data_IF_536260881278
#
_entry.id   IF_536260881278
#
_cell.length_a   1.000
_cell.length_b   1.000
_cell.length_c   1.000
_cell.angle_alpha   90.00
_cell.angle_beta   90.00
_cell.angle_gamma   90.00
#
_symmetry.space_group_name_H-M   'P 1'
#
loop_
_entity.id
_entity.type
_entity.pdbx_description
1 polymer ?
#
# COMPACT_ATOMS: atom_id res chain seq x y z
N UNK A 1 -21.91 21.11 -10.27
CA UNK A 1 -21.75 21.29 -8.85
C UNK A 1 -20.12 20.37 -8.28
N UNK A 2 -19.61 21.41 -7.25
CA UNK A 2 -18.36 21.19 -7.11
C UNK A 2 -18.19 20.87 -6.32
N UNK A 3 -17.51 19.21 -6.17
CA UNK A 3 -16.50 18.39 -5.32
C UNK A 3 -15.82 19.09 -4.77
N UNK A 4 -15.37 18.86 -3.30
CA UNK A 4 -14.71 19.06 -2.27
C UNK A 4 -13.71 17.73 -1.87
N UNK A 5 -12.41 17.95 -2.00
CA UNK A 5 -11.39 16.71 -1.69
C UNK A 5 -10.80 17.26 -1.15
N UNK A 6 -10.39 16.85 0.16
CA UNK A 6 -9.34 16.85 1.28
C UNK A 6 -8.35 15.64 1.44
N UNK A 7 -7.12 15.35 1.75
CA UNK A 7 -6.01 14.49 1.57
C UNK A 7 -5.27 15.00 2.04
N UNK A 8 -4.21 14.30 3.62
CA UNK A 8 -3.22 14.64 3.90
C UNK A 8 -2.17 15.49 3.40
N UNK A 9 -1.81 14.43 2.40
CA UNK A 9 -0.16 14.89 1.47
C UNK A 9 -0.72 14.53 0.32
N UNK A 10 -0.20 14.87 -0.65
CA UNK A 10 -0.36 14.75 -1.87
C UNK A 10 0.44 14.01 -2.75
N UNK A 11 0.42 12.66 -2.31
CA UNK A 11 1.39 11.42 -2.57
C UNK A 11 1.53 11.05 -3.83
N UNK A 12 3.52 10.79 -4.51
CA UNK A 12 2.92 10.97 -5.97
C UNK A 12 2.28 9.63 -6.35
N UNK A 13 2.76 8.68 -5.27
CA UNK A 13 2.30 7.50 -6.11
C UNK A 13 0.41 7.34 -6.05
N UNK A 14 -0.05 8.36 -5.91
CA UNK A 14 -1.73 8.46 -6.05
C UNK A 14 -1.75 9.49 -7.08
N UNK A 15 -0.83 9.96 -7.64
CA UNK A 15 -1.36 10.83 -9.12
C UNK A 15 -2.07 10.53 -10.36
N UNK A 16 -1.93 9.26 -10.29
CA UNK A 16 -2.75 8.69 -11.61
C UNK A 16 -3.94 8.33 -11.26
N UNK A 17 -4.54 8.41 -10.02
CA UNK A 17 -5.99 8.10 -9.25
C UNK A 17 -6.80 9.72 -9.18
N UNK A 18 -5.73 10.30 -8.91
CA UNK A 18 -6.02 12.07 -8.36
C UNK A 18 -6.06 12.80 -9.82
N UNK A 19 -5.58 12.55 -10.83
CA UNK A 19 -5.35 13.12 -12.23
C UNK A 19 -6.97 12.31 -12.94
N UNK A 20 -7.45 11.03 -12.33
CA UNK A 20 -8.39 10.49 -13.01
C UNK A 20 -9.94 11.31 -12.53
N UNK A 21 -10.17 11.20 -11.00
CA UNK A 21 -10.92 12.19 -10.61
C UNK A 21 -10.96 13.27 -10.97
N UNK A 22 -9.53 14.33 -10.84
CA UNK A 22 -9.50 15.39 -11.46
C UNK A 22 -10.31 15.93 -12.69
N UNK A 23 -10.02 14.89 -13.66
CA UNK A 23 -10.91 15.00 -14.99
C UNK A 23 -12.44 14.58 -15.16
N UNK A 24 -12.88 13.46 -14.48
CA UNK A 24 -13.79 13.42 -14.55
C UNK A 24 -14.49 13.91 -13.37
N UNK A 25 -14.75 14.65 -12.61
CA UNK A 25 -15.10 15.53 -11.59
C UNK A 25 -14.86 17.59 -11.41
N UNK A 26 -16.07 17.76 -11.62
CA UNK A 26 -15.91 19.53 -11.18
C UNK A 26 -15.14 19.59 -10.06
N UNK A 27 -13.94 19.43 -9.29
CA UNK A 27 -13.59 19.60 -7.96
C UNK A 27 -12.35 20.44 -8.13
N UNK A 28 -12.57 20.73 -6.09
CA UNK A 28 -11.37 21.36 -6.18
C UNK A 28 -10.34 21.06 -5.06
N UNK A 29 -9.07 20.48 -4.51
CA UNK A 29 -8.03 19.86 -4.20
C UNK A 29 -7.91 21.27 -2.89
N UNK A 30 -7.80 20.37 -1.89
CA UNK A 30 -7.46 20.36 -0.45
C UNK A 30 -5.88 19.94 -0.24
N UNK A 31 -4.93 19.90 0.30
CA UNK A 31 -4.26 19.23 0.99
C UNK A 31 -3.66 19.60 2.33
N UNK A 32 -3.50 18.64 3.14
CA UNK A 32 -2.81 19.29 4.75
C UNK A 32 -1.40 19.68 4.61
N UNK A 33 -0.64 18.99 4.43
CA UNK A 33 0.16 19.71 4.06
C UNK A 33 1.82 18.86 3.20
N UNK A 34 2.97 19.19 2.47
CA UNK A 34 3.88 18.49 2.19
C UNK A 34 4.10 17.78 2.95
N UNK A 35 4.89 16.26 2.55
CA UNK A 35 5.44 15.75 3.09
C UNK A 35 6.94 15.72 3.10
N UNK A 36 7.81 15.35 3.95
CA UNK A 36 9.07 15.53 3.90
C UNK A 36 9.68 13.54 3.80
N UNK A 37 8.75 13.11 4.30
CA UNK A 37 8.83 11.53 4.41
C UNK A 37 8.30 10.95 2.93
N UNK A 38 7.60 11.49 2.17
CA UNK A 38 6.40 11.07 0.85
C UNK A 38 7.25 11.46 -0.19
N UNK A 39 7.84 10.72 -1.26
CA UNK A 39 7.48 12.22 -2.18
C UNK A 39 6.41 12.78 -2.78
N UNK A 40 6.52 13.90 -3.02
CA UNK A 40 5.41 14.67 -3.52
C UNK A 40 4.80 15.21 -4.85
N UNK A 41 3.62 14.63 -5.30
CA UNK A 41 2.91 15.26 -6.29
C UNK A 41 3.74 16.85 -6.91
N UNK A 42 3.65 17.51 -7.86
CA UNK A 42 3.38 18.51 -8.00
C UNK A 42 1.93 19.22 -7.91
N UNK A 43 1.15 19.69 -6.88
CA UNK A 43 -0.08 19.86 -7.20
C UNK A 43 -0.59 20.67 -8.13
N UNK A 44 0.46 21.58 -8.69
CA UNK A 44 -0.14 22.38 -10.04
C UNK A 44 -0.50 21.54 -11.49
N UNK A 45 -0.22 19.63 -11.09
CA UNK A 45 -1.12 19.27 -12.36
C UNK A 45 -2.37 18.85 -11.75
N UNK A 46 -3.14 19.81 -11.52
CA UNK A 46 -4.44 19.51 -10.62
C UNK A 46 -5.15 20.82 -10.96
N UNK A 47 -6.32 21.12 -11.63
CA UNK A 47 -7.12 22.41 -11.78
C UNK A 47 -7.05 23.34 -11.06
N UNK A 48 -7.36 22.75 -9.42
CA UNK A 48 -7.64 23.61 -8.48
C UNK A 48 -7.28 22.98 -7.28
N UNK A 49 -6.04 23.38 -7.04
CA UNK A 49 -5.16 22.45 -5.73
C UNK A 49 -4.87 23.93 -4.79
N UNK A 50 -4.92 23.37 -3.39
CA UNK A 50 -4.41 24.27 -2.37
C UNK A 50 -3.95 23.45 -1.22
N UNK A 51 -2.88 23.87 -0.66
CA UNK A 51 -2.04 23.76 0.62
C UNK A 51 -2.94 24.10 1.83
N UNK A 52 -3.62 23.28 2.73
CA UNK A 52 -4.25 24.19 3.91
C UNK A 52 -3.41 24.48 5.29
N UNK A 53 -2.31 23.79 5.48
CA UNK A 53 -1.05 23.82 6.27
C UNK A 53 -2.06 22.81 7.71
N UNK A 54 -0.67 22.30 8.29
CA UNK A 54 -0.99 21.75 9.69
C UNK A 54 -0.10 22.37 10.83
N UNK A 55 -1.03 23.20 11.78
CA UNK A 55 -0.64 22.66 13.47
C UNK A 55 -0.14 21.62 13.82
N UNK A 56 1.36 22.07 14.78
CA UNK A 56 1.66 20.98 15.25
C UNK A 56 1.96 20.16 14.00
N UNK A 57 2.90 20.15 13.34
CA UNK A 57 3.64 19.30 12.42
C UNK A 57 4.17 18.37 13.14
N UNK A 58 4.50 17.75 12.91
CA UNK A 58 4.94 15.95 13.03
C UNK A 58 5.11 15.34 14.45
N UNK A 59 3.88 16.00 15.29
CA UNK A 59 2.97 15.42 16.27
C UNK A 59 1.99 14.19 15.98
N UNK A 60 1.61 12.72 16.38
CA UNK A 60 0.48 11.97 15.91
C UNK A 60 -1.03 13.07 16.00
N UNK A 61 -1.29 13.92 16.75
CA UNK A 61 -1.97 14.51 16.95
C UNK A 61 -2.09 15.79 16.04
N UNK A 62 -2.82 16.28 15.25
CA UNK A 62 -2.79 17.92 14.86
C UNK A 62 -3.98 18.56 14.19
N UNK A 63 -3.55 19.76 14.03
CA UNK A 63 -5.06 20.53 13.08
C UNK A 63 -4.47 21.26 12.13
N UNK A 64 -5.70 20.90 10.75
CA UNK A 64 -5.85 20.86 9.71
C UNK A 64 -6.20 22.43 9.31
N UNK A 65 -5.89 23.86 9.46
CA UNK A 65 -6.41 24.75 9.34
C UNK A 65 -7.14 25.28 8.28
N UNK A 66 -8.37 25.81 8.36
CA UNK A 66 -9.40 26.19 7.34
C UNK A 66 -10.33 25.25 7.04
N UNK A 67 -9.76 23.77 7.41
CA UNK A 67 -10.88 22.85 6.95
C UNK A 67 -12.02 22.68 6.77
N UNK A 68 -12.39 23.46 8.39
CA UNK A 68 -14.23 23.68 8.97
C UNK A 68 -14.54 24.86 8.15
N UNK A 69 -13.88 25.36 7.36
CA UNK A 69 -14.44 26.65 6.90
C UNK A 69 -14.58 26.33 5.56
N UNK A 70 -14.35 25.29 4.66
CA UNK A 70 -14.58 24.76 3.57
C UNK A 70 -16.48 24.25 3.94
N UNK A 71 -16.98 24.17 5.07
CA UNK A 71 -17.72 23.56 5.44
C UNK A 71 -18.88 24.52 4.91
N UNK A 72 -18.44 25.43 5.25
CA UNK A 72 -19.88 27.23 5.36
C UNK A 72 -19.65 27.22 3.64
N UNK A 73 -18.60 26.96 2.67
CA UNK A 73 -18.67 27.19 1.59
C UNK A 73 -19.88 26.91 0.58
N UNK A 74 -20.93 27.79 -0.16
CA UNK A 74 -22.23 27.30 -0.69
C UNK A 74 -21.80 26.59 -1.59
N UNK A 75 -20.70 26.56 -2.59
CA UNK A 75 -20.33 26.06 -4.05
C UNK A 75 -20.15 24.42 -3.23
N UNK A 76 -19.82 23.91 -2.48
CA UNK A 76 -19.66 22.49 -1.90
C UNK A 76 -20.52 21.62 -1.19
N UNK A 77 -21.72 21.05 -2.22
CA UNK A 77 -22.23 19.78 -1.54
C UNK A 77 -21.98 18.49 -1.21
N UNK A 78 -20.87 18.48 -2.03
CA UNK A 78 -20.15 17.11 -1.71
C UNK A 78 -18.45 16.54 -1.08
N UNK A 79 -18.17 16.40 -0.41
CA UNK A 79 -16.79 15.93 0.19
C UNK A 79 -16.63 14.29 -0.28
N UNK A 80 -14.98 14.49 -0.64
CA UNK A 80 -14.51 13.29 -0.69
C UNK A 80 -13.69 13.83 0.14
N UNK A 81 -12.87 13.03 1.32
CA UNK A 81 -12.08 13.33 2.20
C UNK A 81 -11.41 12.14 2.87
N UNK A 82 -9.53 12.02 2.71
CA UNK A 82 -9.35 11.05 3.64
C UNK A 82 -9.73 11.33 4.93
N UNK A 83 -9.88 10.09 5.67
CA UNK A 83 -10.97 9.85 7.01
C UNK A 83 -9.53 10.06 8.17
N UNK A 84 -8.95 11.18 9.06
CA UNK A 84 -8.15 11.08 9.64
C UNK A 84 -8.63 10.94 11.27
N UNK A 85 -8.14 10.16 11.82
CA UNK A 85 -8.71 10.05 13.37
C UNK A 85 -8.00 11.04 14.29
N UNK A 86 -7.40 11.17 13.89
CA UNK A 86 -5.59 12.33 14.93
C UNK A 86 -6.13 13.70 14.16
N UNK A 87 -6.39 14.03 13.37
CA UNK A 87 -7.12 15.32 12.44
C UNK A 87 -8.24 15.91 13.87
N UNK A 88 -7.43 16.48 14.82
CA UNK A 88 -8.75 17.75 15.77
C UNK A 88 -9.58 18.08 15.26
N UNK A 89 -9.15 19.21 13.73
CA UNK A 89 -9.91 19.57 13.02
C UNK A 89 -11.21 19.23 12.29
N UNK A 90 -11.33 17.70 12.04
CA UNK A 90 -11.92 17.01 11.41
C UNK A 90 -13.10 16.59 12.24
N UNK A 91 -13.18 16.78 13.78
CA UNK A 91 -14.24 16.53 14.44
C UNK A 91 -15.43 17.26 14.80
N UNK A 92 -15.02 18.65 15.04
CA UNK A 92 -16.01 19.92 14.95
C UNK A 92 -16.45 19.93 13.34
N UNK A 93 -15.59 19.37 12.17
CA UNK A 93 -16.13 19.61 11.14
C UNK A 93 -17.57 18.30 10.77
N UNK A 94 -17.07 17.43 11.03
CA UNK A 94 -17.60 16.50 11.26
C UNK A 94 -19.18 16.43 11.87
N UNK A 95 -19.07 16.79 12.79
CA UNK A 95 -20.18 17.46 13.84
C UNK A 95 -20.98 17.98 13.44
N UNK A 96 -20.61 19.26 12.82
CA UNK A 96 -21.38 20.36 12.67
C UNK A 96 -21.65 20.33 11.33
N UNK A 97 -21.27 18.77 10.82
CA UNK A 97 -21.63 18.42 9.22
C UNK A 97 -22.77 17.85 9.77
N UNK A 98 -23.12 16.93 10.56
CA UNK A 98 -23.78 16.04 11.07
C UNK A 98 -25.30 16.77 11.63
N UNK A 99 -25.08 17.89 12.26
CA UNK A 99 -26.25 18.27 12.98
C UNK A 99 -26.87 19.88 12.01
N UNK A 100 -25.93 20.63 11.31
CA UNK A 100 -26.20 21.39 10.39
C UNK A 100 -26.39 21.61 9.00
N UNK A 101 -25.55 20.54 8.17
CA UNK A 101 -25.58 20.22 7.01
C UNK A 101 -25.51 19.05 6.42
N UNK A 102 -27.11 18.51 6.83
CA UNK A 102 -27.03 17.15 6.31
C UNK A 102 -27.56 16.86 5.16
N UNK A 103 -27.88 17.74 4.22
CA UNK A 103 -27.95 17.76 3.03
C UNK A 103 -26.48 17.64 2.15
N UNK A 104 -25.53 18.28 3.07
CA UNK A 104 -24.18 17.86 2.16
C UNK A 104 -23.51 16.40 1.96
N UNK A 105 -23.36 15.67 1.22
CA UNK A 105 -22.78 14.20 1.31
C UNK A 105 -21.04 14.52 1.67
N UNK A 106 -20.63 13.65 2.51
CA UNK A 106 -18.96 13.13 2.95
C UNK A 106 -19.13 11.98 2.75
N UNK A 107 -18.04 11.83 1.74
CA UNK A 107 -17.58 10.12 1.61
C UNK A 107 -16.03 10.04 2.43
N UNK A 108 -15.51 9.27 2.74
CA UNK A 108 -14.37 9.35 3.34
C UNK A 108 -13.31 7.91 3.17
N UNK A 109 -11.76 8.23 2.53
CA UNK A 109 -11.49 7.05 1.85
C UNK A 109 -10.25 6.73 3.19
N UNK A 110 -10.39 5.48 3.24
CA UNK A 110 -9.68 4.70 4.72
C UNK A 110 -9.25 3.46 4.78
N UNK A 111 -8.40 3.56 5.84
CA UNK A 111 -8.28 1.78 6.35
C UNK A 111 -8.95 1.38 6.13
N UNK A 112 -9.94 1.75 7.19
CA UNK A 112 -11.51 0.81 7.62
C UNK A 112 -11.01 0.90 9.02
N UNK A 113 -11.41 -0.45 8.88
CA UNK A 113 -11.32 -1.21 10.35
C UNK A 113 -10.55 -2.80 10.67
N UNK A 114 -9.90 -3.19 11.12
CA UNK A 114 -9.40 -4.03 11.52
C UNK A 114 -9.06 -5.21 12.46
N UNK A 115 -9.93 -4.54 13.52
CA UNK A 115 -9.71 -5.46 14.85
C UNK A 115 -8.56 -5.24 15.72
N UNK A 116 -7.62 -4.24 15.59
CA UNK A 116 -6.63 -3.51 16.57
C UNK A 116 -6.71 -2.62 17.09
N UNK A 117 -7.93 -2.15 16.50
CA UNK A 117 -8.34 -0.31 17.18
C UNK A 117 -8.28 -0.45 18.56
N UNK A 118 -7.48 0.71 19.32
CA UNK A 118 -7.64 0.55 20.80
C UNK A 118 -9.11 1.29 21.25
N UNK A 119 -9.67 0.90 22.55
CA UNK A 119 -10.79 1.25 22.90
C UNK A 119 -11.17 2.91 22.41
N UNK A 120 -10.42 3.37 22.37
CA UNK A 120 -10.80 5.11 21.94
C UNK A 120 -10.84 5.03 20.62
N UNK A 121 -9.56 4.82 19.88
CA UNK A 121 -9.72 4.84 18.22
C UNK A 121 -11.14 4.36 17.63
N UNK A 122 -11.62 3.25 18.37
CA UNK A 122 -12.54 2.05 18.37
C UNK A 122 -14.04 3.27 18.18
N UNK A 123 -13.95 4.09 19.28
CA UNK A 123 -15.49 4.77 19.37
C UNK A 123 -15.00 6.54 18.86
N UNK A 124 -14.15 6.48 18.00
CA UNK A 124 -13.74 7.51 17.22
C UNK A 124 -14.47 7.50 16.07
N UNK A 125 -13.85 6.20 15.51
CA UNK A 125 -14.37 5.92 13.92
C UNK A 125 -15.77 4.94 14.06
N UNK A 126 -16.08 4.33 15.13
CA UNK A 126 -17.80 4.33 14.64
C UNK A 126 -18.31 5.26 15.00
N UNK A 127 -18.37 6.14 15.62
CA UNK A 127 -18.70 7.61 15.10
C UNK A 127 -18.82 8.43 14.31
N UNK A 128 -17.79 8.38 13.41
CA UNK A 128 -17.07 8.71 11.85
C UNK A 128 -17.67 7.81 10.93
N UNK A 129 -17.47 6.53 11.47
CA UNK A 129 -18.61 5.49 9.98
C UNK A 129 -20.11 5.43 10.19
N UNK A 130 -20.17 5.90 10.99
CA UNK A 130 -22.06 6.25 11.35
C UNK A 130 -21.97 7.43 10.73
N UNK A 131 -21.95 8.68 11.24
CA UNK A 131 -22.00 10.26 10.13
C UNK A 131 -21.74 10.25 9.10
N UNK A 132 -20.94 9.53 8.15
CA UNK A 132 -20.42 9.74 6.99
C UNK A 132 -21.43 9.50 5.96
N UNK A 133 -21.39 9.38 4.64
CA UNK A 133 -22.56 8.73 3.78
C UNK A 133 -22.16 7.55 2.83
N UNK A 134 -20.90 7.72 2.55
CA UNK A 134 -19.60 6.61 2.09
C UNK A 134 -18.51 6.68 2.55
N UNK A 135 -17.91 5.05 2.79
CA UNK A 135 -17.05 4.62 3.36
C UNK A 135 -15.98 3.65 2.19
N UNK A 136 -15.03 4.27 1.69
CA UNK A 136 -13.98 4.09 1.02
C UNK A 136 -13.16 3.09 1.46
N UNK A 137 -12.80 2.00 1.53
CA UNK A 137 -11.53 1.18 2.83
C UNK A 137 -10.70 0.52 0.89
N UNK A 138 -9.62 0.76 2.02
CA UNK A 138 -8.14 -0.05 1.03
C UNK A 138 -8.24 -1.27 0.60
N UNK A 139 -9.04 -2.08 1.13
CA UNK A 139 -9.23 -3.87 1.13
C UNK A 139 -10.23 -4.10 1.76
N UNK A 140 -10.41 -5.25 0.90
CA UNK A 140 -11.77 -6.42 1.51
C UNK A 140 -11.81 -6.80 2.55
N UNK A 141 -11.26 -6.49 3.20
CA UNK A 141 -10.59 -7.20 4.74
C UNK A 141 -11.19 -5.94 5.29
N UNK A 142 -10.86 -5.07 5.58
CA UNK A 142 -11.16 -3.66 6.04
C UNK A 142 -12.86 -4.01 5.65
N UNK A 143 -13.52 -3.73 4.30
CA UNK A 143 -14.92 -3.79 3.92
C UNK A 143 -15.79 -4.83 4.61
N UNK A 144 -15.57 -5.92 4.81
CA UNK A 144 -15.76 -6.90 5.28
C UNK A 144 -15.96 -7.13 7.21
N UNK A 145 -15.03 -6.41 7.33
CA UNK A 145 -15.18 -6.15 8.96
C UNK A 145 -16.28 -5.03 9.21
N UNK A 146 -16.49 -4.14 8.52
CA UNK A 146 -17.44 -3.31 8.35
C UNK A 146 -19.00 -4.06 8.29
N UNK A 147 -18.96 -4.35 7.19
CA UNK A 147 -19.91 -5.25 7.23
C UNK A 147 -20.91 -6.16 8.43
N UNK A 148 -19.65 -6.79 8.47
CA UNK A 148 -20.14 -7.89 10.00
C UNK A 148 -20.08 -7.04 11.01
N UNK A 149 -20.11 -5.84 11.08
CA UNK A 149 -20.16 -4.40 12.24
C UNK A 149 -21.75 -4.11 11.82
N UNK A 150 -22.60 -4.82 11.06
CA UNK A 150 -23.68 -3.84 10.38
C UNK A 150 -23.68 -3.07 9.80
N UNK A 151 -22.50 -1.97 9.34
CA UNK A 151 -22.69 -1.16 8.49
C UNK A 151 -22.87 -1.87 6.54
N UNK A 152 -24.23 -0.81 6.26
CA UNK A 152 -24.35 -1.16 4.94
C UNK A 152 -23.76 -1.48 3.24
N UNK A 153 -24.24 -2.58 2.82
CA UNK A 153 -23.58 -2.70 1.73
C UNK A 153 -23.48 -1.21 0.51
N UNK A 154 -24.32 -0.68 0.40
CA UNK A 154 -24.47 0.40 -0.28
C UNK A 154 -23.90 1.73 0.22
N UNK A 155 -22.79 1.81 1.70
CA UNK A 155 -22.44 2.68 2.24
C UNK A 155 -20.81 1.93 2.37
N UNK A 156 -20.07 0.94 2.24
CA UNK A 156 -19.11 0.46 2.27
C UNK A 156 -18.69 -0.46 1.54
N UNK A 157 -17.09 0.34 0.42
CA UNK A 157 -16.70 -0.03 -0.99
C UNK A 157 -14.94 -0.22 -0.83
N UNK A 158 -15.29 -1.50 -1.44
CA UNK A 158 -13.23 -1.84 -1.50
C UNK A 158 -12.80 -0.74 -2.80
N UNK A 159 -11.67 0.30 -2.49
CA UNK A 159 -11.78 0.52 -3.62
C UNK A 159 -9.83 0.31 -3.63
N UNK A 160 -9.41 -0.34 -3.19
CA UNK A 160 -8.06 -0.62 -3.00
C UNK A 160 -7.04 0.20 -3.34
N UNK A 161 -5.59 0.54 -3.68
CA UNK A 161 -4.61 0.87 -3.95
C UNK A 161 -4.00 0.40 -4.96
N UNK A 162 -3.10 1.44 -5.75
CA UNK A 162 -2.86 1.57 -7.36
C UNK A 162 -1.12 2.17 -6.97
N UNK A 163 -0.66 1.80 -7.77
CA UNK A 163 0.90 2.55 -8.02
C UNK A 163 0.54 3.41 -9.67
N UNK A 164 1.79 3.82 -10.26
CA UNK A 164 1.48 4.57 -12.04
C UNK A 164 1.74 3.41 -12.65
N UNK A 165 0.37 2.75 -13.19
CA UNK A 165 0.29 1.71 -13.53
C UNK A 165 0.67 1.55 -15.08
N UNK A 166 0.47 2.94 -15.84
CA UNK A 166 0.54 2.58 -17.04
C UNK A 166 1.98 2.95 -17.77
N UNK A 167 2.71 3.74 -16.77
CA UNK A 167 4.44 3.35 -17.32
C UNK A 167 5.02 2.56 -16.46
N UNK A 168 4.32 1.88 -14.95
CA UNK A 168 4.63 0.02 -14.66
C UNK A 168 4.42 -0.80 -16.13
N UNK A 169 3.50 -0.45 -16.70
CA UNK A 169 2.75 -1.77 -17.70
C UNK A 169 3.78 -1.53 -18.61
N UNK A 170 4.05 -0.37 -19.00
CA UNK A 170 4.66 0.11 -20.63
C UNK A 170 6.14 -0.57 -19.97
N UNK A 171 6.93 -0.58 -18.97
CA UNK A 171 7.81 -1.05 -18.73
C UNK A 171 8.07 -2.46 -18.78
N UNK A 172 6.64 -3.20 -17.78
CA UNK A 172 6.31 -4.76 -18.01
C UNK A 172 6.44 -4.90 -19.11
N UNK A 173 5.89 -4.88 -20.38
CA UNK A 173 5.81 -5.20 -21.93
C UNK A 173 7.81 -5.15 -22.64
N UNK A 174 8.65 -4.79 -21.80
CA UNK A 174 10.10 -4.16 -22.26
C UNK A 174 10.92 -5.61 -21.50
N UNK A 175 10.02 -6.36 -20.33
CA UNK A 175 11.12 -6.91 -19.61
C UNK A 175 10.91 -8.09 -20.43
N UNK A 176 12.36 -9.08 -19.64
CA UNK A 176 12.90 -10.13 -20.24
C UNK A 176 13.94 -10.42 -19.52
N UNK A 177 14.27 -11.66 -19.56
CA UNK A 177 15.59 -12.20 -18.57
C UNK A 177 16.70 -12.04 -19.01
N UNK A 178 17.31 -11.29 -17.57
CA UNK A 178 18.85 -10.61 -17.59
C UNK A 178 19.58 -11.71 -16.91
N UNK A 179 21.13 -11.60 -17.03
CA UNK A 179 21.81 -12.28 -15.98
C UNK A 179 22.00 -11.50 -14.64
N UNK A 180 21.18 -10.34 -14.57
CA UNK A 180 21.17 -8.96 -13.37
C UNK A 180 21.85 -10.27 -12.10
N UNK A 181 21.58 -11.00 -11.54
CA UNK A 181 21.64 -11.55 -10.11
C UNK A 181 22.70 -12.82 -10.94
N UNK A 182 22.94 -13.52 -11.34
CA UNK A 182 23.84 -14.48 -11.98
C UNK A 182 25.26 -13.72 -11.92
N UNK A 183 25.22 -12.39 -12.52
CA UNK A 183 26.61 -11.28 -12.72
C UNK A 183 27.07 -10.84 -11.91
N UNK A 184 26.19 -10.67 -10.11
CA UNK A 184 26.48 -10.54 -8.78
C UNK A 184 26.43 -11.22 -7.80
N UNK A 185 25.90 -12.28 -8.25
CA UNK A 185 26.06 -13.64 -7.13
C UNK A 185 27.27 -14.35 -7.66
N UNK A 186 27.81 -14.54 -8.90
CA UNK A 186 28.40 -15.90 -9.44
C UNK A 186 27.78 -17.18 -9.15
N UNK A 187 26.65 -16.80 -9.49
CA UNK A 187 25.49 -18.30 -9.31
C UNK A 187 24.59 -18.45 -9.45
N UNK A 188 23.73 -19.44 -9.97
CA UNK A 188 22.13 -19.30 -10.41
C UNK A 188 21.51 -19.72 -9.45
N UNK A 189 21.81 -19.94 -8.24
CA UNK A 189 20.57 -19.93 -6.74
C UNK A 189 19.66 -18.96 -6.96
N UNK A 190 18.22 -19.41 -6.55
CA UNK A 190 17.07 -18.68 -6.41
C UNK A 190 17.13 -17.29 -5.62
N UNK A 191 16.73 -15.95 -6.33
CA UNK A 191 16.44 -14.91 -5.87
C UNK A 191 15.56 -14.09 -4.78
N UNK A 192 15.34 -14.45 -3.83
CA UNK A 192 14.52 -13.71 -2.97
C UNK A 192 15.05 -12.16 -3.40
N UNK A 193 13.53 -11.26 -3.61
CA UNK A 193 13.83 -9.73 -3.31
C UNK A 193 13.06 -8.99 -2.01
N UNK A 194 13.25 -8.26 -1.64
CA UNK A 194 12.55 -7.00 -0.79
C UNK A 194 12.79 -5.25 -1.50
N UNK A 195 11.44 -4.78 -2.00
CA UNK A 195 11.88 -3.51 -2.41
C UNK A 195 11.01 -2.36 -1.67
N UNK A 196 11.92 -1.46 -1.22
CA UNK A 196 11.07 -0.77 0.10
C UNK A 196 12.08 -0.12 1.38
N UNK A 197 11.19 0.74 1.69
CA UNK A 197 11.86 1.19 2.98
C UNK A 197 12.65 0.38 4.38
N UNK A 198 13.86 0.18 4.68
CA UNK A 198 14.46 -0.60 5.10
C UNK A 198 14.01 -0.44 6.55
N UNK A 199 12.82 -0.22 7.25
CA UNK A 199 12.40 -0.65 8.52
C UNK A 199 12.31 -1.27 9.74
N UNK A 200 12.20 -1.21 10.90
CA UNK A 200 11.90 -2.35 11.99
C UNK A 200 10.54 -2.95 11.75
N UNK A 201 9.63 -1.83 11.23
CA UNK A 201 8.15 -2.80 10.92
C UNK A 201 8.19 -3.55 9.70
N UNK A 202 8.97 -3.65 8.97
CA UNK A 202 9.15 -4.83 7.44
C UNK A 202 9.87 -5.79 8.07
N UNK A 203 10.20 -6.40 9.48
CA UNK A 203 10.69 -7.37 9.73
C UNK A 203 12.19 -8.51 9.21
N UNK A 204 12.84 -7.28 8.37
CA UNK A 204 13.96 -7.94 6.90
C UNK A 204 14.65 -8.86 7.77
N UNK A 205 14.74 -8.89 9.04
CA UNK A 205 15.60 -9.77 9.86
C UNK A 205 15.14 -11.12 9.88
N UNK A 206 13.89 -11.40 9.70
CA UNK A 206 13.44 -12.87 9.10
C UNK A 206 14.17 -13.22 7.86
N UNK A 207 13.91 -12.46 7.08
CA UNK A 207 14.51 -13.17 5.83
C UNK A 207 15.85 -13.96 5.82
N UNK A 208 16.94 -12.92 6.47
CA UNK A 208 18.44 -13.92 6.96
C UNK A 208 18.16 -14.93 8.09
N UNK A 209 17.42 -15.13 8.89
CA UNK A 209 17.16 -16.26 9.65
C UNK A 209 16.62 -17.36 9.34
N UNK A 210 15.67 -16.71 8.25
CA UNK A 210 14.97 -18.35 7.37
C UNK A 210 16.12 -18.53 6.17
N UNK A 211 16.53 -17.71 5.28
CA UNK A 211 17.65 -18.49 4.57
C UNK A 211 18.54 -18.60 5.20
N UNK A 212 19.11 -18.43 5.99
CA UNK A 212 20.30 -19.41 7.51
C UNK A 212 19.71 -20.57 7.69
N UNK A 213 18.44 -20.75 7.76
CA UNK A 213 17.87 -22.24 8.46
C UNK A 213 17.86 -23.07 7.19
N UNK A 214 17.87 -22.28 5.73
CA UNK A 214 17.88 -23.23 4.12
C UNK A 214 19.14 -23.62 4.30
N UNK A 215 20.02 -22.84 4.47
CA UNK A 215 21.10 -23.07 4.03
C UNK A 215 22.00 -24.49 5.22
N UNK A 216 21.59 -24.43 6.02
CA UNK A 216 21.79 -25.24 7.08
C UNK A 216 20.84 -26.92 6.53
N UNK A 217 20.23 -26.69 5.77
CA UNK A 217 19.24 -27.76 5.49
C UNK A 217 19.79 -28.10 3.52
N UNK A 218 20.97 -27.48 2.88
CA UNK A 218 21.01 -27.65 1.49
C UNK A 218 20.90 -26.40 1.01
N UNK A 219 19.80 -25.84 1.13
CA UNK A 219 18.99 -25.04 0.28
C UNK A 219 19.99 -23.69 0.52
N UNK A 220 20.14 -23.60 -1.17
CA UNK A 220 21.36 -22.05 -1.35
C UNK A 220 20.25 -20.72 -1.80
N UNK A 221 19.93 -19.64 -1.63
CA UNK A 221 19.07 -18.80 -2.02
C UNK A 221 20.32 -17.23 -1.93
N UNK A 222 19.75 -16.69 -3.21
CA UNK A 222 20.07 -15.32 -2.94
C UNK A 222 19.56 -14.21 -2.44
N UNK A 223 19.73 -13.45 -2.00
CA UNK A 223 18.71 -12.20 -1.47
C UNK A 223 19.57 -10.86 -1.71
N UNK A 224 18.36 -10.19 -1.93
CA UNK A 224 18.69 -8.72 -2.47
C UNK A 224 17.80 -7.51 -2.16
N UNK A 225 18.59 -7.05 -1.10
CA UNK A 225 17.35 -5.63 -1.16
C UNK A 225 17.77 -4.30 -1.93
N UNK A 226 16.43 -3.88 -2.27
CA UNK A 226 16.36 -2.62 -2.74
C UNK A 226 16.01 -1.70 -2.46
N UNK A 227 16.35 -1.10 -1.65
CA UNK A 227 16.22 0.05 -0.79
C UNK A 227 16.62 0.65 0.58
N UNK A 228 16.61 2.00 1.09
CA UNK A 228 17.48 2.24 2.39
C UNK A 228 16.70 2.28 3.69
N UNK A 229 17.35 2.44 4.77
CA UNK A 229 16.46 2.73 5.93
C UNK A 229 17.65 2.63 6.98
N UNK A 230 16.62 3.08 8.40
CA UNK A 230 17.36 2.84 9.96
C UNK A 230 17.98 0.99 10.04
N UNK A 231 17.28 0.32 9.58
CA UNK A 231 17.58 -0.77 9.67
C UNK A 231 19.05 -1.70 9.04
N UNK A 232 19.35 -0.88 8.34
CA UNK A 232 20.52 -1.00 6.84
C UNK A 232 21.58 -1.38 7.67
N UNK A 233 22.49 -0.98 8.48
CA UNK A 233 23.55 -1.54 9.06
C UNK A 233 23.09 -2.64 9.89
N UNK A 234 22.38 -2.56 10.59
CA UNK A 234 21.62 -4.29 11.73
C UNK A 234 21.50 -5.37 10.70
N UNK A 235 21.16 -4.74 9.64
CA UNK A 235 21.00 -5.78 8.40
C UNK A 235 21.99 -6.33 8.00
N UNK A 236 23.22 -5.58 7.79
CA UNK A 236 24.39 -5.93 6.89
C UNK A 236 25.30 -6.97 8.62
N UNK A 237 25.32 -5.90 9.13
CA UNK A 237 26.04 -6.82 10.61
C UNK A 237 25.21 -8.55 10.65
N UNK A 238 24.05 -8.34 10.72
CA UNK A 238 23.46 -9.61 10.73
C UNK A 238 23.61 -10.74 10.03
N UNK A 239 23.54 -10.29 8.55
CA UNK A 239 24.21 -11.00 7.38
C UNK A 239 25.83 -11.45 7.90
N UNK A 240 26.68 -10.94 8.08
CA UNK A 240 27.91 -11.18 8.22
C UNK A 240 28.03 -12.56 9.74
N UNK A 241 27.10 -11.94 10.52
CA UNK A 241 27.13 -12.58 11.91
C UNK A 241 26.32 -14.40 10.88
N UNK A 242 25.30 -14.44 10.24
CA UNK A 242 25.29 -15.53 9.38
C UNK A 242 25.92 -16.47 8.92
N UNK A 243 26.71 -15.57 8.51
CA UNK A 243 27.65 -16.01 6.75
C UNK A 243 26.79 -16.16 6.24
N UNK A 244 26.09 -15.49 5.44
CA UNK A 244 25.56 -15.07 4.32
C UNK A 244 26.06 -13.75 3.52
N UNK A 245 27.25 -13.21 3.75
CA UNK A 245 27.82 -11.97 3.14
C UNK A 245 27.63 -12.28 1.84
N UNK A 246 28.09 -12.97 0.77
CA UNK A 246 28.17 -13.68 -0.35
C UNK A 246 26.87 -13.72 -1.07
N UNK A 247 25.95 -14.51 0.01
CA UNK A 247 24.06 -14.44 -0.56
C UNK A 247 23.34 -13.01 -0.11
N UNK A 248 24.11 -11.61 0.01
CA UNK A 248 23.17 -10.66 -0.10
C UNK A 248 23.42 -9.52 -0.33
N UNK A 249 22.55 -8.87 -1.24
CA UNK A 249 22.93 -7.74 -2.26
C UNK A 249 22.31 -6.76 -1.48
N UNK A 250 22.74 -5.52 -0.45
CA UNK A 250 22.09 -4.02 -0.74
C UNK A 250 22.32 -3.08 -1.50
N UNK A 251 21.75 -3.12 -2.51
CA UNK A 251 21.70 -2.85 -3.47
C UNK A 251 21.79 -1.06 -3.37
N UNK A 252 20.87 -0.53 -2.11
CA UNK A 252 20.73 0.52 -2.29
C UNK A 252 18.98 1.19 -2.51
N UNK A 253 19.24 2.27 -2.09
CA UNK A 253 17.72 3.51 -2.61
C UNK A 253 17.90 3.39 -4.53
N UNK A 254 16.86 3.13 -4.67
CA UNK A 254 16.37 2.60 -6.49
C UNK A 254 14.93 3.76 -6.49
N UNK A 255 15.40 5.12 -7.61
CA UNK A 255 14.26 5.62 -8.14
C UNK A 255 14.40 5.99 -9.18
N UNK A 256 14.80 4.46 -10.05
CA UNK A 256 14.89 4.33 -11.64
C UNK A 256 13.85 3.03 -11.26
N UNK A 257 12.87 3.55 -12.22
CA UNK A 257 11.49 2.57 -12.20
C UNK A 257 12.22 1.87 -12.86
N UNK A 258 12.78 1.83 -14.11
CA UNK A 258 12.73 0.75 -15.21
C UNK A 258 14.10 -0.29 -14.73
N UNK A 259 14.87 0.36 -13.74
CA UNK A 259 16.12 -0.60 -12.84
C UNK A 259 15.14 -1.24 -12.15
N UNK A 260 14.48 -0.78 -11.19
CA UNK A 260 13.12 -1.93 -10.50
C UNK A 260 12.08 -2.78 -10.83
N UNK A 261 12.03 -2.72 -12.13
CA UNK A 261 11.35 -3.48 -13.31
C UNK A 261 12.18 -4.66 -13.69
N UNK A 262 13.53 -4.23 -13.65
CA UNK A 262 14.04 -5.51 -14.33
C UNK A 262 14.97 -5.83 -13.06
N UNK A 263 15.37 -5.29 -11.75
CA UNK A 263 15.60 -6.31 -10.84
C UNK A 263 14.22 -7.15 -10.11
N UNK A 264 12.61 -6.93 -9.84
CA UNK A 264 11.96 -7.45 -9.74
C UNK A 264 11.34 -8.56 -10.51
N UNK A 265 11.63 -8.66 -12.20
CA UNK A 265 11.25 -9.31 -13.09
C UNK A 265 12.12 -10.49 -12.72
N UNK A 266 13.67 -10.62 -12.85
CA UNK A 266 14.46 -11.72 -12.77
C UNK A 266 14.67 -12.02 -11.10
N UNK A 267 14.04 -11.94 -9.91
CA UNK A 267 13.80 -12.06 -9.01
C UNK A 267 12.93 -13.49 -8.61
N UNK A 268 12.92 -14.41 -7.73
CA UNK A 268 11.89 -15.36 -7.91
C UNK A 268 10.70 -15.46 -6.88
N UNK A 269 11.16 -14.41 -5.65
CA UNK A 269 10.13 -14.47 -4.75
C UNK A 269 10.62 -13.04 -4.37
N UNK A 270 9.38 -12.37 -3.60
CA UNK A 270 9.69 -11.35 -3.26
C UNK A 270 9.00 -12.00 -1.77
N UNK A 271 9.95 -11.50 -0.46
CA UNK A 271 9.58 -11.71 1.21
C UNK A 271 9.45 -10.42 2.03
N UNK A 272 7.95 -10.57 2.27
CA UNK A 272 8.03 -9.19 3.21
C UNK A 272 7.00 -10.08 4.84
N UNK A 273 8.33 -9.89 5.61
CA UNK A 273 8.01 -10.48 6.54
C UNK A 273 6.89 -9.95 7.66
N UNK A 274 7.13 -8.33 7.60
CA UNK A 274 6.56 -7.64 8.13
C UNK A 274 5.00 -7.26 7.36
N UNK A 275 4.69 -5.84 7.85
CA UNK A 275 3.35 -5.31 6.98
C UNK A 275 3.84 -5.05 5.11
N UNK A 276 3.24 -5.99 4.12
CA UNK A 276 3.45 -5.89 3.06
C UNK A 276 3.84 -4.51 2.19
N UNK A 277 2.26 -4.11 2.13
CA UNK A 277 1.97 -2.65 1.29
C UNK A 277 2.19 -2.82 0.12
N UNK A 278 2.13 -1.43 -0.17
CA UNK A 278 2.49 -1.36 -1.89
C UNK A 278 3.44 -2.01 -2.37
N UNK A 279 4.48 -3.24 -1.82
CA UNK A 279 5.57 -3.80 -2.29
C UNK A 279 4.84 -4.99 -2.89
N UNK A 280 3.53 -5.61 -2.60
CA UNK A 280 3.35 -6.81 -2.68
C UNK A 280 2.45 -5.97 -4.67
N UNK A 281 1.98 -4.74 -4.82
CA UNK A 281 1.45 -4.38 -6.17
C UNK A 281 2.49 -4.10 -6.69
N UNK A 282 3.81 -3.75 -6.26
CA UNK A 282 4.58 -3.66 -6.99
C UNK A 282 5.66 -4.55 -7.67
N UNK A 283 5.87 -5.30 -6.98
CA UNK A 283 6.77 -6.95 -7.02
C UNK A 283 5.53 -7.61 -8.09
N UNK A 284 4.41 -8.02 -7.70
CA UNK A 284 3.31 -8.54 -8.82
C UNK A 284 3.19 -7.62 -10.15
N UNK A 285 3.57 -6.55 -10.28
CA UNK A 285 3.39 -6.09 -11.65
C UNK A 285 4.39 -6.24 -12.28
N UNK A 286 5.39 -6.62 -12.15
CA UNK A 286 7.01 -7.23 -12.80
C UNK A 286 6.90 -8.74 -12.79
N UNK A 287 6.02 -9.40 -12.27
CA UNK A 287 5.13 -11.07 -12.24
C UNK A 287 5.99 -11.84 -10.95
N UNK A 288 6.58 -11.19 -10.17
CA UNK A 288 7.28 -11.68 -8.49
C UNK A 288 6.14 -11.83 -8.02
N UNK A 289 6.06 -13.02 -7.30
CA UNK A 289 5.12 -13.57 -6.02
C UNK A 289 5.55 -13.10 -4.71
N UNK A 290 4.89 -12.92 -3.82
CA UNK A 290 5.20 -12.83 -2.55
C UNK A 290 4.48 -14.05 -1.63
N UNK A 291 5.32 -13.67 -0.75
CA UNK A 291 5.25 -14.08 0.58
C UNK A 291 5.59 -13.40 2.34
N UNK A 292 4.35 -13.35 2.50
CA UNK A 292 3.83 -12.76 3.65
C UNK A 292 3.17 -13.30 5.04
N UNK A 293 2.95 -12.15 6.23
CA UNK A 293 2.02 -13.05 7.15
C UNK A 293 0.96 -12.91 7.41
N UNK A 294 0.45 -14.06 7.83
CA UNK A 294 -1.14 -14.32 7.93
C UNK A 294 -1.84 -13.42 8.70
N UNK A 295 -1.44 -12.74 10.11
CA UNK A 295 -2.03 -11.80 10.65
C UNK A 295 -2.34 -10.80 10.09
N UNK A 296 -3.50 -10.70 9.49
CA UNK A 296 -3.96 -9.65 8.79
C UNK A 296 -4.45 -8.23 9.40
N UNK A 297 -5.09 -8.89 10.58
CA UNK A 297 -4.88 -7.32 11.57
C UNK A 297 -4.03 -6.35 11.80
N UNK A 298 -2.56 -6.94 11.55
CA UNK A 298 -1.14 -6.38 11.04
C UNK A 298 -0.43 -6.12 9.89
N UNK A 299 -1.27 -6.39 8.72
CA UNK A 299 -0.67 -6.10 7.92
C UNK A 299 -1.37 -4.83 6.79
N UNK A 300 -0.69 -4.02 5.81
CA UNK A 300 -1.16 -3.28 5.07
C UNK A 300 -2.48 -3.94 3.93
N UNK A 301 -3.49 -2.90 3.16
CA UNK A 301 -4.17 -3.64 2.76
C UNK A 301 -4.10 -4.57 1.27
N UNK A 302 -3.02 -4.58 0.80
CA UNK A 302 -2.41 -4.88 -0.04
C UNK A 302 -1.95 -6.03 -0.05
N UNK A 303 -1.79 -6.81 0.92
CA UNK A 303 -1.92 -8.29 1.57
C UNK A 303 -2.82 -9.18 0.50
N UNK A 304 -3.67 -8.25 0.41
CA UNK A 304 -5.13 -9.11 -0.23
C UNK A 304 -4.92 -9.07 -1.28
N UNK A 305 -3.44 -9.08 -2.36
CA UNK A 305 -2.90 -9.24 -4.14
C UNK A 305 -2.55 -10.85 -3.46
N UNK A 306 -1.90 -11.08 -2.53
CA UNK A 306 -1.62 -12.37 -2.25
C UNK A 306 -2.65 -13.23 -1.85
N UNK A 307 -2.66 -14.27 -3.06
CA UNK A 307 -3.59 -15.39 -3.25
C UNK A 307 -2.68 -16.56 -3.32
N UNK A 308 -2.66 -17.18 -2.24
CA UNK A 308 -2.25 -18.84 -2.22
C UNK A 308 -2.30 -19.78 -3.01
N UNK A 309 -1.06 -20.31 -3.18
CA UNK A 309 -0.89 -20.88 -4.39
C UNK A 309 -0.86 -20.14 -5.84
N UNK A 310 -0.62 -19.00 -6.16
CA UNK A 310 -1.47 -17.94 -7.31
C UNK A 310 -0.32 -17.04 -7.46
N UNK A 311 -0.22 -16.56 -6.52
CA UNK A 311 0.36 -14.46 -6.36
C UNK A 311 1.66 -14.75 -5.26
N UNK A 312 1.34 -15.72 -4.46
CA UNK A 312 2.31 -16.00 -3.04
C UNK A 312 1.89 -17.03 -2.17
N UNK A 313 2.30 -16.49 -0.88
CA UNK A 313 1.75 -17.72 0.27
C UNK A 313 2.09 -16.43 1.72
N UNK A 314 1.49 -17.29 2.88
CA UNK A 314 1.09 -16.47 3.91
C UNK A 314 1.91 -17.68 4.79
N UNK A 315 2.80 -17.35 5.63
CA UNK A 315 3.41 -17.59 6.91
C UNK A 315 2.74 -17.15 8.41
N UNK A 316 2.83 -17.91 9.46
CA UNK A 316 2.56 -17.90 10.16
C UNK A 316 3.34 -16.37 11.23
N UNK A 317 2.20 -15.74 11.54
CA UNK A 317 3.10 -13.87 11.97
C UNK A 317 4.25 -14.50 12.69
N UNK A 318 5.78 -13.99 13.28
CA UNK A 318 6.88 -13.75 13.66
C UNK A 318 7.31 -14.98 13.57
N UNK A 319 6.82 -16.56 13.00
CA UNK A 319 7.38 -17.73 13.15
C UNK A 319 8.23 -17.83 11.53
N UNK A 320 9.47 -17.41 12.21
CA UNK A 320 10.74 -17.78 11.20
C UNK A 320 10.91 -19.50 10.30
N UNK A 321 10.80 -20.01 11.52
CA UNK A 321 10.65 -22.06 11.42
C UNK A 321 9.45 -21.86 9.56
N UNK A 322 8.14 -21.20 10.01
CA UNK A 322 7.22 -20.91 8.90
C UNK A 322 7.75 -20.62 7.82
N UNK A 323 8.10 -19.20 8.05
CA UNK A 323 8.68 -18.21 6.39
C UNK A 323 9.45 -19.52 5.92
N UNK A 324 10.48 -19.93 6.48
CA UNK A 324 11.89 -20.58 6.52
C UNK A 324 10.74 -21.77 5.68
N UNK A 325 10.28 -22.54 5.75
CA UNK A 325 9.09 -23.61 5.39
C UNK A 325 8.19 -23.36 3.82
N UNK A 326 7.88 -22.16 3.94
CA UNK A 326 6.90 -21.38 3.30
C UNK A 326 7.38 -21.18 1.75
N UNK A 327 9.19 -20.72 2.24
CA UNK A 327 10.08 -20.32 0.74
C UNK A 327 10.22 -21.52 0.49
N UNK A 328 10.99 -22.96 1.57
CA UNK A 328 11.25 -23.96 0.49
C UNK A 328 10.43 -24.70 0.02
N UNK A 329 9.02 -24.56 0.15
CA UNK A 329 7.62 -25.21 0.05
C UNK A 329 7.26 -24.49 -1.37
N UNK A 330 7.67 -23.42 -1.76
CA UNK A 330 7.35 -22.35 -3.03
C UNK A 330 8.49 -22.65 -4.08
N UNK A 331 9.35 -23.18 -3.76
CA UNK A 331 10.38 -24.01 -4.70
C UNK A 331 10.75 -25.28 -4.94
N UNK A 332 10.44 -26.16 -3.92
CA UNK A 332 9.77 -27.73 -4.33
C UNK A 332 8.46 -27.91 -5.03
N UNK A 333 7.84 -27.07 -5.37
CA UNK A 333 6.63 -27.69 -6.15
C UNK A 333 7.13 -27.99 -7.54
N UNK A 334 6.83 -29.02 -7.57
CA UNK A 334 7.07 -29.94 -8.93
C UNK A 334 6.21 -29.27 -10.46
N UNK A 335 5.73 -28.20 -9.99
CA UNK A 335 4.86 -27.37 -11.38
C UNK A 335 5.11 -25.89 -10.73
N UNK A 336 6.34 -25.62 -10.76
CA UNK A 336 6.80 -24.27 -10.67
C UNK A 336 6.73 -23.62 -11.90
N UNK A 337 6.00 -23.10 -12.48
CA UNK A 337 6.56 -22.81 -13.75
C UNK A 337 6.03 -21.24 -13.77
N UNK A 338 7.66 -20.74 -13.21
CA UNK A 338 7.86 -19.38 -13.50
C UNK A 338 6.60 -18.60 -14.21
N UNK A 339 6.06 -18.59 -15.54
CA UNK A 339 5.28 -18.05 -16.57
C UNK A 339 4.00 -17.89 -15.95
N UNK A 340 3.12 -19.19 -15.20
CA UNK A 340 2.10 -18.88 -14.84
C UNK A 340 2.08 -18.17 -13.85
N UNK A 341 3.03 -18.01 -12.43
CA UNK A 341 2.58 -17.68 -11.68
C UNK A 341 2.55 -16.32 -11.81
N UNK A 342 4.04 -15.27 -12.86
CA UNK A 342 4.30 -14.73 -13.66
C UNK A 342 2.54 -13.76 -14.16
N UNK A 343 2.02 -14.63 -14.83
CA UNK A 343 0.76 -14.46 -15.40
C UNK A 343 -0.60 -13.98 -14.12
N UNK A 344 -0.30 -14.76 -13.34
CA UNK A 344 -1.56 -14.48 -12.28
C UNK A 344 -1.48 -13.29 -11.38
N UNK A 345 0.13 -13.08 -11.49
CA UNK A 345 0.67 -11.64 -10.84
C UNK A 345 -0.22 -10.50 -11.62
N UNK A 346 0.63 -10.06 -12.78
CA UNK A 346 -0.16 -9.87 -13.64
C UNK A 346 -1.45 -9.71 -13.55
N UNK A 347 -2.44 -10.17 -13.70
CA UNK A 347 -3.90 -10.58 -14.01
C UNK A 347 -4.49 -10.07 -12.47
N UNK A 348 -3.90 -10.25 -11.28
CA UNK A 348 -4.43 -9.76 -9.87
C UNK A 348 -4.34 -8.26 -9.85
N UNK A 349 -2.58 -7.64 -10.77
CA UNK A 349 -2.81 -6.54 -10.33
C UNK A 349 -3.51 -5.44 -11.52
N UNK A 350 -3.70 -5.87 -12.91
CA UNK A 350 -4.45 -5.64 -14.25
C UNK A 350 -6.54 -5.33 -13.46
N UNK A 351 -6.50 -6.59 -12.79
CA UNK A 351 -7.97 -6.82 -12.12
C UNK A 351 -8.06 -5.69 -11.20
N UNK A 352 -6.98 -5.82 -9.96
CA UNK A 352 -7.99 -5.18 -8.38
C UNK A 352 -7.16 -4.08 -8.19
N UNK A 353 -5.45 -3.94 -8.95
CA UNK A 353 -5.06 -2.86 -8.03
C UNK A 353 -4.31 -2.08 -9.13
N UNK A 354 -5.10 -1.32 -9.81
CA UNK A 354 -4.83 -0.27 -10.51
C UNK A 354 -5.57 1.02 -10.76
N UNK A 355 -5.33 2.33 -11.08
CA UNK A 355 -6.19 3.33 -11.36
C UNK A 355 -7.58 3.37 -11.48
N UNK A 356 -7.63 2.04 -12.85
CA UNK A 356 -9.06 2.20 -13.55
C UNK A 356 -9.85 1.19 -12.54
N UNK A 357 -9.93 0.70 -11.89
CA UNK A 357 -10.67 -0.10 -10.81
C UNK A 357 -10.95 1.24 -9.85
N UNK A 358 -10.07 1.93 -9.44
CA UNK A 358 -9.98 2.91 -8.49
C UNK A 358 -11.37 4.04 -8.54
N UNK A 359 -10.85 4.38 -10.00
CA UNK A 359 -11.70 5.45 -10.67
C UNK A 359 -13.37 4.68 -11.02
N UNK A 360 -13.26 3.06 -11.29
CA UNK A 360 -14.70 3.00 -11.53
C UNK A 360 -15.61 2.43 -10.43
N UNK A 361 -14.59 2.53 -9.06
CA UNK A 361 -15.71 2.08 -7.77
C UNK A 361 -15.89 3.78 -7.88
N UNK A 362 -15.33 5.02 -7.54
CA UNK A 362 -15.44 6.14 -7.17
C UNK A 362 -16.77 6.22 -8.03
N UNK A 363 -16.72 6.35 -9.44
CA UNK A 363 -17.36 6.76 -10.62
C UNK A 363 -19.08 5.92 -9.69
N UNK A 364 -19.03 4.53 -9.26
CA UNK A 364 -20.86 3.95 -9.26
C UNK A 364 -20.81 4.40 -7.74
N UNK A 365 -20.39 4.75 -6.94
CA UNK A 365 -20.18 4.65 -5.44
C UNK A 365 -20.19 5.74 -4.58
N UNK A 366 -19.42 7.13 -5.24
CA UNK A 366 -19.78 8.27 -4.64
C UNK A 366 -20.77 8.42 -4.64
N UNK A 367 -20.95 9.14 -3.25
CA UNK A 367 -22.44 9.79 -2.47
C UNK A 367 -22.30 11.09 -3.10
N UNK A 368 -23.24 11.75 -4.06
CA UNK A 368 -22.98 12.80 -4.68
C UNK A 368 -24.27 13.90 -3.68
N UNK A 369 -24.62 14.91 -3.41
CA UNK A 369 -25.58 15.71 -3.31
C UNK A 369 -26.26 16.35 -4.60
N UNK A 370 -27.89 15.88 -4.39
CA UNK A 370 -28.81 16.76 -5.26
C UNK A 370 -28.45 18.01 -5.39
#
# INVERSE_FOLDING_TARGET
MKICLFFNTPSIYREAIYKMIDKEYDCDWFFGELSDDVKCLDIKCLKHSTILGIGNKGRRVYWTKGLISLLFKKKYKTYFMYGPTWDLSFWPFLIIKALFFRKKKLNIWVHGWYGKETWLEGILKKFMFHVVDGIFCYGDYAKKMLLEMGYSKDKVFAIHNSLNYDEQLTLRKKQHDTEVYKSHFHNENPTIIFLGRLTSIKRLDMILDAVSILKQNGQLFNIVYVGNGPMRDMLEHKAKVLCLSDQVWFYGACYDEEKNAELVYNADLCVAPGNVGLTAVHTMMFGCPVVTHDNFAYQMPEFEAVKPSKTGLFFDFGNVESLANQIANWFSQDNYKREAIRENCYMEVDTNWNPYYQIDIVKHNLKIAD
#
